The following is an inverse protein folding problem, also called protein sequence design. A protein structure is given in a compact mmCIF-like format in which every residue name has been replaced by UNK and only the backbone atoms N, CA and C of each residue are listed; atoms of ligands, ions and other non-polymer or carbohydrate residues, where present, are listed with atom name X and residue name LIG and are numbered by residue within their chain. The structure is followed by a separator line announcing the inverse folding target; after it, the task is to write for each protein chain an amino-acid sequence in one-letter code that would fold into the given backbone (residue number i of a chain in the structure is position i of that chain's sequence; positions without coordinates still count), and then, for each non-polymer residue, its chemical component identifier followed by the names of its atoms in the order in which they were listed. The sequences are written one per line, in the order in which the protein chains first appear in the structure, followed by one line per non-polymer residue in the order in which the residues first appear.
data_IF_322399677658
#
_entry.id   IF_322399677658
#
_cell.length_a   1.000
_cell.length_b   1.000
_cell.length_c   1.000
_cell.angle_alpha   90.00
_cell.angle_beta   90.00
_cell.angle_gamma   90.00
#
_symmetry.space_group_name_H-M   'P 1'
#
loop_
_entity.id
_entity.type
_entity.pdbx_description
1 polymer ?
#
# COMPACT_ATOMS: atom_id res chain seq x y z
N UNK A 1 -0.45 8.87 11.21
CA UNK A 1 0.51 7.92 11.16
C UNK A 1 0.14 6.77 11.63
N UNK A 2 -1.26 6.10 10.45
CA UNK A 2 -1.43 4.54 10.41
C UNK A 2 -0.21 3.52 10.57
N UNK A 3 0.46 3.75 9.13
CA UNK A 3 1.85 3.07 8.76
C UNK A 3 2.75 2.88 9.85
N UNK A 4 3.40 3.77 10.36
CA UNK A 4 3.96 4.06 11.30
C UNK A 4 3.77 2.82 12.44
N UNK A 5 2.65 2.83 13.25
CA UNK A 5 2.31 2.37 14.28
C UNK A 5 2.66 0.68 13.69
N UNK A 6 1.17 0.48 12.67
CA UNK A 6 1.80 -0.95 11.89
C UNK A 6 2.99 -1.58 11.63
N UNK A 7 3.64 -0.64 11.53
CA UNK A 7 5.63 -0.83 11.07
C UNK A 7 6.10 -1.58 12.37
N UNK A 8 5.91 -0.72 13.22
CA UNK A 8 6.40 -1.53 14.49
C UNK A 8 5.61 -2.30 15.18
N UNK A 9 4.14 -2.57 14.98
CA UNK A 9 3.12 -3.52 15.24
C UNK A 9 4.01 -5.01 14.68
N UNK A 10 4.47 -4.83 13.07
CA UNK A 10 4.91 -5.71 12.16
C UNK A 10 6.61 -6.22 12.06
N UNK A 11 7.62 -5.34 13.25
CA UNK A 11 9.24 -4.97 13.32
C UNK A 11 9.34 -6.82 13.38
N UNK A 12 9.23 -6.98 14.83
CA UNK A 12 9.45 -8.06 14.82
C UNK A 12 9.50 -9.35 13.61
N UNK A 13 8.35 -9.24 13.36
CA UNK A 13 8.07 -10.56 12.31
C UNK A 13 9.04 -10.08 10.48
N UNK A 14 9.24 -9.18 10.31
CA UNK A 14 10.40 -8.44 9.53
C UNK A 14 11.57 -9.21 10.12
N UNK A 15 12.06 -9.03 10.88
CA UNK A 15 12.92 -9.21 11.53
C UNK A 15 14.00 -10.62 11.41
N UNK A 16 12.58 -11.49 12.22
CA UNK A 16 12.49 -13.00 12.19
C UNK A 16 12.08 -13.62 10.52
N UNK A 17 11.36 -13.20 9.90
CA UNK A 17 11.40 -13.18 8.34
C UNK A 17 13.05 -13.01 7.94
N UNK A 18 13.60 -12.03 8.09
CA UNK A 18 14.86 -12.05 7.57
C UNK A 18 15.72 -12.86 7.95
N UNK A 19 16.12 -13.14 9.26
CA UNK A 19 16.68 -14.24 10.00
C UNK A 19 16.58 -15.48 9.54
N UNK A 20 15.84 -15.68 9.43
CA UNK A 20 15.14 -17.15 8.92
C UNK A 20 15.89 -17.97 7.44
N UNK A 21 15.45 -16.36 6.90
CA UNK A 21 15.60 -16.98 5.33
C UNK A 21 16.75 -16.41 5.13
N UNK A 22 18.43 -15.35 6.23
CA UNK A 22 18.86 -15.44 5.57
C UNK A 22 20.42 -16.29 4.53
N UNK A 23 20.18 -17.94 5.18
CA UNK A 23 20.86 -18.69 4.07
C UNK A 23 20.20 -19.03 2.68
N UNK A 24 19.26 -17.90 2.01
CA UNK A 24 19.27 -17.31 0.83
C UNK A 24 19.63 -16.33 0.27
N UNK A 25 20.17 -15.54 1.55
CA UNK A 25 20.84 -14.25 0.78
C UNK A 25 22.23 -14.59 -0.63
N UNK A 26 22.03 -13.67 -1.48
CA UNK A 26 22.82 -13.57 -2.80
C UNK A 26 22.19 -14.79 -3.41
N UNK A 27 21.04 -15.54 -3.47
CA UNK A 27 20.62 -17.04 -4.04
C UNK A 27 19.43 -16.27 -5.38
N UNK A 28 19.64 -16.43 -6.74
CA UNK A 28 18.75 -16.27 -7.54
C UNK A 28 17.24 -16.48 -6.91
N UNK A 29 16.30 -15.51 -7.12
CA UNK A 29 14.85 -15.53 -7.15
C UNK A 29 14.60 -16.58 -8.18
N UNK A 30 13.96 -17.68 -7.76
CA UNK A 30 13.19 -18.29 -9.25
C UNK A 30 11.92 -17.92 -9.18
N UNK A 31 10.92 -17.60 -10.41
CA UNK A 31 9.71 -17.25 -10.30
C UNK A 31 9.16 -18.27 -11.14
N UNK A 32 8.17 -19.03 -10.75
CA UNK A 32 7.56 -20.43 -11.55
C UNK A 32 7.00 -19.87 -13.11
N UNK A 33 6.59 -18.47 -13.26
CA UNK A 33 6.47 -17.88 -14.67
C UNK A 33 7.58 -17.49 -15.03
N UNK A 34 9.10 -17.74 -14.88
CA UNK A 34 10.12 -17.76 -15.42
C UNK A 34 10.67 -16.10 -15.79
N UNK A 35 10.08 -15.21 -14.84
CA UNK A 35 10.68 -13.88 -15.18
C UNK A 35 11.85 -14.30 -13.56
N UNK A 36 12.79 -12.85 -14.30
CA UNK A 36 13.82 -12.77 -13.76
C UNK A 36 13.58 -11.36 -12.72
N UNK A 37 13.50 -12.20 -11.45
CA UNK A 37 13.25 -11.02 -10.16
C UNK A 37 14.03 -10.79 -9.39
N UNK A 38 15.81 -10.88 -9.81
CA UNK A 38 17.04 -10.78 -9.26
C UNK A 38 17.00 -11.78 -8.54
N UNK A 39 17.76 -11.35 -6.95
CA UNK A 39 18.36 -11.90 -5.95
C UNK A 39 17.96 -11.88 -4.64
N UNK A 40 17.78 -12.62 -3.94
CA UNK A 40 17.60 -11.89 -2.26
C UNK A 40 18.85 -11.24 -1.64
N UNK A 41 18.18 -10.11 -0.52
CA UNK A 41 18.84 -9.72 -0.19
C UNK A 41 18.54 -9.23 1.05
N UNK A 42 18.66 -10.55 2.00
CA UNK A 42 17.83 -10.29 3.28
C UNK A 42 18.41 -9.34 4.26
N UNK A 43 20.61 -9.41 4.08
CA UNK A 43 21.22 -8.91 4.91
C UNK A 43 21.16 -7.67 4.97
N UNK A 44 20.54 -7.17 3.70
CA UNK A 44 20.46 -5.57 3.52
C UNK A 44 19.27 -5.07 3.64
N UNK A 45 18.49 -5.92 3.34
CA UNK A 45 16.87 -5.50 3.72
C UNK A 45 16.89 -5.24 5.80
N UNK A 46 17.31 -6.44 6.48
CA UNK A 46 17.40 -6.34 7.99
C UNK A 46 18.16 -5.36 8.35
N UNK A 47 19.43 -4.70 7.27
CA UNK A 47 20.13 -3.07 7.37
C UNK A 47 19.25 -2.16 7.92
N UNK A 48 18.56 -1.78 6.50
CA UNK A 48 17.44 -1.09 6.68
C UNK A 48 16.33 -1.00 7.54
N UNK A 49 16.13 -2.19 7.87
CA UNK A 49 14.82 -2.25 8.84
C UNK A 49 15.25 -1.48 10.03
N UNK A 50 16.34 -2.26 10.76
CA UNK A 50 17.23 -1.51 11.89
C UNK A 50 17.52 -0.10 11.58
N UNK A 51 17.82 0.58 10.24
CA UNK A 51 18.09 1.86 10.44
C UNK A 51 16.48 2.36 10.71
N UNK A 52 15.63 1.98 9.79
CA UNK A 52 14.14 2.55 9.93
C UNK A 52 13.43 2.62 10.83
N UNK A 53 13.75 1.35 11.27
CA UNK A 53 13.45 1.74 13.43
C UNK A 53 13.77 2.75 14.06
N UNK A 54 15.26 2.75 13.97
CA UNK A 54 16.08 3.46 14.46
C UNK A 54 15.40 5.33 14.04
N UNK A 55 15.36 5.49 13.05
CA UNK A 55 15.12 6.32 12.19
C UNK A 55 13.54 7.12 12.82
N UNK A 56 12.21 6.06 13.06
CA UNK A 56 11.11 6.59 13.73
C UNK A 56 11.03 6.49 14.74
N UNK A 57 11.78 5.76 15.68
CA UNK A 57 12.02 5.95 17.27
C UNK A 57 12.57 7.48 17.71
N UNK A 58 13.70 8.23 16.82
CA UNK A 58 14.10 9.24 16.76
C UNK A 58 13.43 10.62 15.97
N UNK A 59 12.37 10.55 15.12
CA UNK A 59 11.44 11.18 14.81
C UNK A 59 10.10 11.41 15.35
N UNK A 60 9.82 10.35 15.76
CA UNK A 60 8.94 10.26 16.94
C UNK A 60 9.29 11.18 18.14
N UNK A 61 10.05 11.53 18.49
CA UNK A 61 10.85 13.12 19.14
C UNK A 61 10.64 14.57 18.17
N UNK A 62 10.70 14.64 17.24
CA UNK A 62 10.98 15.70 16.42
C UNK A 62 9.28 15.30 15.07
N UNK A 63 8.02 16.11 16.06
CA UNK A 63 7.24 16.77 15.11
C UNK A 63 7.88 17.75 14.24
N UNK A 64 6.98 17.20 12.80
CA UNK A 64 6.93 18.15 11.93
C UNK A 64 8.23 18.38 11.05
N UNK A 65 8.57 18.26 9.51
CA UNK A 65 8.99 18.79 8.53
C UNK A 65 9.94 18.01 7.60
N UNK A 66 8.47 17.20 6.77
CA UNK A 66 9.22 16.78 5.07
C UNK A 66 7.86 17.14 4.53
N UNK A 67 7.41 18.30 4.30
CA UNK A 67 6.92 18.80 2.76
C UNK A 67 8.04 20.05 2.71
N UNK A 68 9.15 19.53 2.27
CA UNK A 68 9.67 20.00 1.21
C UNK A 68 9.36 19.67 0.20
N UNK A 69 7.97 20.77 -0.67
CA UNK A 69 8.11 20.92 -1.72
C UNK A 69 8.87 21.46 -2.46
N UNK A 70 9.99 21.30 -3.45
CA UNK A 70 10.66 21.46 -4.47
C UNK A 70 10.59 22.55 -4.55
N UNK A 71 11.11 23.78 -5.01
CA UNK A 71 10.82 25.08 -5.55
C UNK A 71 10.07 25.18 -6.77
N UNK A 72 10.45 23.82 -7.22
CA UNK A 72 9.78 23.77 -8.76
C UNK A 72 8.49 23.42 -8.44
N UNK A 73 7.92 22.65 -7.92
CA UNK A 73 6.66 21.58 -7.29
C UNK A 73 6.01 23.08 -6.50
N UNK A 74 6.74 24.31 -6.26
CA UNK A 74 5.77 25.58 -5.57
C UNK A 74 5.50 26.23 -6.42
N UNK A 75 5.98 26.73 -7.16
CA UNK A 75 6.03 27.48 -8.49
C UNK A 75 4.69 27.07 -10.01
N UNK A 76 4.52 25.74 -10.03
CA UNK A 76 3.71 24.94 -10.65
C UNK A 76 2.45 25.12 -9.65
N UNK A 77 2.44 25.12 -8.31
CA UNK A 77 1.01 25.23 -7.53
C UNK A 77 0.51 26.38 -7.45
N UNK A 78 1.58 27.72 -7.90
CA UNK A 78 1.32 28.83 -7.75
C UNK A 78 0.22 29.53 -9.08
N UNK A 79 1.10 28.50 -9.85
CA UNK A 79 0.48 28.81 -11.63
C UNK A 79 -0.56 28.54 -11.77
N UNK A 80 -0.77 26.96 -11.23
CA UNK A 80 -1.74 26.44 -11.26
C UNK A 80 -3.52 27.32 -10.43
N UNK A 81 -2.76 27.74 -9.37
CA UNK A 81 -3.88 28.43 -9.00
C UNK A 81 -4.26 29.63 -9.25
N UNK A 82 -3.22 30.49 -9.69
CA UNK A 82 -3.51 32.01 -10.37
C UNK A 82 -4.53 31.27 -11.91
N UNK A 83 -4.84 30.22 -12.46
CA UNK A 83 -5.38 29.92 -13.57
C UNK A 83 -6.83 29.30 -12.82
N UNK A 84 -7.36 28.54 -12.00
CA UNK A 84 -8.23 28.58 -11.28
C UNK A 84 -8.72 29.40 -10.51
N UNK A 85 -8.13 30.49 -9.68
CA UNK A 85 -8.98 31.85 -9.19
C UNK A 85 -9.64 32.51 -10.42
N UNK A 86 -9.50 32.49 -11.57
CA UNK A 86 -10.50 33.10 -12.48
C UNK A 86 -11.82 31.91 -13.44
N UNK A 87 -11.96 30.98 -13.23
CA UNK A 87 -12.66 29.99 -13.47
C UNK A 87 -13.66 30.51 -13.20
N UNK A 88 -14.98 30.35 -14.03
CA UNK A 88 -16.72 30.74 -13.95
C UNK A 88 -17.16 29.89 -12.62
N UNK A 89 -17.70 29.78 -11.82
CA UNK A 89 -18.57 29.09 -11.24
C UNK A 89 -18.93 27.82 -11.98
N UNK A 90 -18.78 26.57 -11.75
CA UNK A 90 -18.80 25.35 -12.51
C UNK A 90 -20.22 25.49 -12.56
N UNK A 91 -21.28 25.66 -13.75
CA UNK A 91 -23.03 25.58 -13.45
C UNK A 91 -23.01 24.17 -12.51
N UNK A 92 -23.10 23.96 -11.59
CA UNK A 92 -23.75 22.84 -11.15
C UNK A 92 -25.40 22.07 -11.50
N UNK A 93 -25.20 21.82 -12.48
CA UNK A 93 -26.65 21.33 -13.40
C UNK A 93 -26.01 19.75 -14.05
N UNK A 94 -25.23 19.02 -13.01
CA UNK A 94 -25.62 17.42 -12.98
C UNK A 94 -26.41 17.40 -12.36
N UNK A 95 -27.49 16.69 -12.04
CA UNK A 95 -28.74 16.35 -11.47
C UNK A 95 -28.19 15.05 -11.43
N UNK A 96 -27.61 14.44 -9.65
CA UNK A 96 -27.20 13.14 -9.71
C UNK A 96 -28.38 12.44 -9.05
N UNK A 97 -29.12 12.43 -10.29
CA UNK A 97 -30.48 11.69 -9.92
C UNK A 97 -30.85 11.04 -11.19
N UNK A 98 -29.61 10.50 -12.09
CA UNK A 98 -30.05 10.01 -13.29
C UNK A 98 -28.71 8.74 -13.51
N UNK A 99 -28.53 8.59 -12.12
CA UNK A 99 -26.91 7.92 -12.65
C UNK A 99 -26.84 6.11 -11.38
N UNK A 100 -27.98 6.35 -10.47
CA UNK A 100 -28.53 4.70 -10.29
C UNK A 100 -30.12 4.40 -10.44
N UNK A 101 -30.37 3.68 -11.59
CA UNK A 101 -31.26 2.89 -11.94
C UNK A 101 -31.08 1.54 -10.65
N UNK A 102 -31.91 1.45 -9.86
CA UNK A 102 -31.76 0.12 -8.74
C UNK A 102 -32.31 -1.34 -10.15
N UNK A 103 -31.33 -1.96 -10.61
CA UNK A 103 -31.79 -3.14 -10.96
C UNK A 103 -31.33 -4.04 -9.57
N UNK A 104 -32.64 -4.25 -9.31
CA UNK A 104 -32.58 -6.00 -7.88
C UNK A 104 -32.15 -7.26 -9.23
N UNK A 105 -31.47 -7.76 -8.86
CA UNK A 105 -32.04 -9.30 -8.90
C UNK A 105 -31.20 -10.27 -7.58
N UNK A 106 -32.34 -9.58 -6.76
CA UNK A 106 -32.51 -11.19 -5.33
C UNK A 106 -32.01 -12.21 -6.65
N UNK A 107 -31.85 -13.52 -5.97
CA UNK A 107 -32.36 -15.06 -5.71
C UNK A 107 -31.34 -16.02 -7.03
N UNK A 108 -30.31 -16.59 -5.95
CA UNK A 108 -31.16 -17.76 -6.43
C UNK A 108 -30.09 -18.81 -4.98
N UNK A 109 -31.12 -19.09 -4.18
CA UNK A 109 -30.05 -20.70 -3.68
C UNK A 109 -29.41 -21.28 -4.33
N UNK A 110 -28.21 -22.41 -3.84
CA UNK A 110 -27.82 -23.41 -3.89
C UNK A 110 -27.90 -24.06 -2.74
N UNK A 111 -28.58 -24.71 -2.04
CA UNK A 111 -28.64 -26.04 -1.50
C UNK A 111 -26.98 -27.29 -0.76
N UNK A 112 -26.95 -26.85 0.33
CA UNK A 112 -25.76 -27.78 0.64
C UNK A 112 -26.38 -29.41 0.11
N UNK A 113 -25.16 -29.38 -0.63
CA UNK A 113 -25.15 -31.45 -0.71
C UNK A 113 -23.92 -31.87 0.27
N UNK A 114 -24.11 -32.10 1.44
CA UNK A 114 -24.32 -33.51 2.58
C UNK A 114 -24.18 -34.83 0.88
N UNK A 115 -22.63 -34.99 1.27
CA UNK A 115 -22.16 -36.37 0.87
C UNK A 115 -21.69 -37.16 1.87
N UNK A 116 -22.38 -37.71 2.30
CA UNK A 116 -22.44 -39.07 2.83
C UNK A 116 -21.68 -40.03 1.97
N UNK A 117 -21.03 -41.20 2.87
CA UNK A 117 -20.67 -42.36 2.54
C UNK A 117 -20.09 -42.96 1.43
N UNK A 118 -18.89 -43.13 1.50
CA UNK A 118 -18.39 -44.37 0.56
C UNK A 118 -17.56 -45.29 1.38
N UNK A 119 -18.38 -46.44 1.87
CA UNK A 119 -17.49 -47.48 2.52
C UNK A 119 -16.15 -47.82 1.40
N UNK A 120 -15.35 -48.17 1.91
CA UNK A 120 -14.02 -49.75 1.48
C UNK A 120 -12.95 -49.77 2.15
#
# INVERSE_FOLDING_TARGET
DVICKQFFDFYDYYVEVCTENMSKDGQPMEDPFHDRRGQFQYASILTRLNKLKATLENDGSTKEQHSSVDARTQEIMNDAAALYSNLPPASNDIQLDDIFDEDDNDDDDNEDVDNDDMEQ
#
